data_IF_344057095350
#
_entry.id   IF_344057095350
#
_cell.length_a   1.000
_cell.length_b   1.000
_cell.length_c   1.000
_cell.angle_alpha   90.00
_cell.angle_beta   90.00
_cell.angle_gamma   90.00
#
_symmetry.space_group_name_H-M   'P 1'
#
loop_
_entity.id
_entity.type
_entity.pdbx_description
1 polymer ?
#
# COMPACT_ATOMS: atom_id res chain seq x y z
N UNK A 1 -3.60 27.89 -18.32
CA UNK A 1 -4.13 28.06 -16.86
C UNK A 1 -4.64 26.77 -16.63
N UNK A 2 -4.03 26.63 -15.63
CA UNK A 2 -4.37 24.80 -15.15
C UNK A 2 -5.08 25.26 -13.70
N UNK A 3 -6.40 25.15 -13.86
CA UNK A 3 -6.81 25.56 -12.09
C UNK A 3 -6.38 24.51 -11.56
N UNK A 4 -5.42 24.33 -10.69
CA UNK A 4 -4.91 23.32 -9.78
C UNK A 4 -6.17 22.91 -8.83
N UNK A 5 -7.22 21.98 -8.64
CA UNK A 5 -8.08 22.02 -7.86
C UNK A 5 -7.49 22.11 -6.29
N UNK A 6 -7.85 22.73 -5.98
CA UNK A 6 -7.37 23.00 -4.15
C UNK A 6 -7.77 21.10 -3.99
N UNK A 7 -7.26 20.57 -3.59
CA UNK A 7 -7.15 19.37 -2.86
C UNK A 7 -8.18 19.90 -0.89
N UNK A 8 -9.59 19.76 -0.97
CA UNK A 8 -10.54 19.91 -0.26
C UNK A 8 -10.63 18.59 0.83
N UNK A 9 -9.97 18.01 0.44
CA UNK A 9 -10.11 16.89 1.66
C UNK A 9 -8.16 15.85 1.53
N UNK A 10 -8.13 15.54 2.92
CA UNK A 10 -6.57 14.91 3.41
C UNK A 10 -6.88 13.89 2.75
N UNK A 11 -5.57 13.22 1.90
CA UNK A 11 -5.44 11.77 1.38
C UNK A 11 -5.52 10.58 2.38
N UNK A 12 -6.84 9.86 2.30
CA UNK A 12 -6.38 8.45 3.07
C UNK A 12 -5.06 8.28 2.63
N UNK A 13 -4.34 7.10 3.42
CA UNK A 13 -3.77 6.25 3.15
C UNK A 13 -4.42 4.74 3.97
N UNK A 14 -4.82 4.14 3.43
CA UNK A 14 -5.24 2.61 3.64
C UNK A 14 -4.04 1.21 3.88
N UNK A 15 -3.33 1.04 4.55
CA UNK A 15 -3.00 -0.02 4.81
C UNK A 15 -3.55 -1.49 4.72
N UNK A 16 -2.95 -2.86 3.86
CA UNK A 16 -3.45 -3.52 4.09
C UNK A 16 -2.50 -4.61 4.49
N UNK A 17 -2.61 -5.39 5.17
CA UNK A 17 -1.69 -6.79 6.06
C UNK A 17 -1.94 -7.05 6.26
N UNK A 18 -1.52 -8.53 6.56
CA UNK A 18 -2.01 -9.99 7.22
C UNK A 18 -0.71 -10.79 7.74
N UNK A 19 -0.74 -11.22 8.69
CA UNK A 19 0.52 -12.41 9.10
C UNK A 19 -0.16 -13.97 8.34
N UNK A 20 -1.16 -13.33 7.63
CA UNK A 20 -1.35 -15.01 7.48
C UNK A 20 -1.50 -15.08 5.81
N UNK A 21 -0.56 -16.30 5.35
CA UNK A 21 -0.19 -16.00 4.09
C UNK A 21 -1.37 -16.26 2.93
N UNK A 22 -1.10 -16.56 1.58
CA UNK A 22 -1.80 -16.95 0.69
C UNK A 22 -3.18 -17.33 0.74
N UNK A 23 -3.72 -16.13 1.64
CA UNK A 23 -5.04 -15.85 1.20
C UNK A 23 -6.37 -14.93 0.51
N UNK A 24 -5.50 -14.65 -0.41
CA UNK A 24 -5.60 -13.55 -1.44
C UNK A 24 -5.59 -11.98 -1.37
N UNK A 25 -4.59 -12.16 -0.37
CA UNK A 25 -4.53 -10.35 -0.06
C UNK A 25 -4.33 -9.47 -1.04
N UNK A 26 -3.69 -9.54 -2.10
CA UNK A 26 -3.36 -8.78 -3.17
C UNK A 26 -4.95 -8.66 -4.11
N UNK A 27 -5.34 -9.73 -4.47
CA UNK A 27 -6.49 -9.90 -5.19
C UNK A 27 -7.55 -8.88 -4.39
N UNK A 28 -7.54 -9.24 -3.12
CA UNK A 28 -8.48 -7.99 -2.07
C UNK A 28 -8.19 -6.86 -2.31
N UNK A 29 -6.89 -6.63 -2.52
CA UNK A 29 -6.25 -4.83 -2.16
C UNK A 29 -7.20 -4.28 -4.04
N UNK A 30 -6.86 -5.22 -4.87
CA UNK A 30 -7.09 -4.56 -6.60
C UNK A 30 -8.76 -4.51 -6.31
N UNK A 31 -9.67 -5.77 -6.00
CA UNK A 31 -11.01 -5.33 -5.86
C UNK A 31 -11.69 -4.30 -5.13
N UNK A 32 -11.00 -4.27 -3.81
CA UNK A 32 -10.89 -2.67 -3.28
C UNK A 32 -10.92 -1.84 -3.76
N UNK A 33 -9.90 -1.69 -4.30
CA UNK A 33 -9.31 -0.63 -4.99
C UNK A 33 -10.22 -0.13 -6.07
N UNK A 34 -10.25 -1.19 -7.02
CA UNK A 34 -11.61 -0.73 -8.18
C UNK A 34 -12.74 -0.37 -7.90
N UNK A 35 -13.47 -1.30 -6.52
CA UNK A 35 -14.88 -0.56 -5.98
C UNK A 35 -14.44 0.55 -5.50
N UNK A 36 -13.52 1.16 -4.96
CA UNK A 36 -13.21 2.88 -4.32
C UNK A 36 -12.76 3.73 -5.45
N UNK A 37 -12.50 3.12 -6.49
CA UNK A 37 -12.04 3.78 -7.61
C UNK A 37 -13.60 4.35 -8.90
N UNK A 38 -14.43 4.17 -8.29
CA UNK A 38 -16.05 4.00 -9.13
C UNK A 38 -16.24 5.90 -8.74
N UNK A 39 -15.62 6.53 -7.12
CA UNK A 39 -16.37 7.76 -6.61
C UNK A 39 -15.14 8.38 -6.06
N UNK A 40 -13.68 8.03 -6.43
CA UNK A 40 -12.69 8.86 -5.50
C UNK A 40 -11.43 8.34 -6.69
N UNK A 41 -10.17 9.03 -6.38
CA UNK A 41 -9.30 8.72 -7.08
C UNK A 41 -8.37 7.91 -6.74
N UNK A 42 -7.96 6.58 -6.59
CA UNK A 42 -7.60 5.65 -6.17
C UNK A 42 -6.07 5.07 -6.55
N UNK A 43 -4.88 5.47 -6.15
CA UNK A 43 -3.84 4.78 -6.14
C UNK A 43 -3.35 3.50 -5.62
N UNK A 44 -2.94 2.74 -6.08
CA UNK A 44 -2.71 1.27 -5.42
C UNK A 44 -0.98 0.91 -5.49
N UNK A 45 -0.07 0.84 -4.56
CA UNK A 45 1.33 0.15 -4.85
C UNK A 45 1.15 -1.10 -3.49
N UNK A 46 1.81 -1.90 -4.81
CA UNK A 46 2.31 -3.36 -4.19
C UNK A 46 3.67 -2.82 -3.94
N UNK A 47 3.88 -3.50 -2.40
CA UNK A 47 4.84 -3.14 -1.26
C UNK A 47 5.10 -4.90 -1.20
N UNK A 48 4.34 -5.74 -1.69
CA UNK A 48 5.50 -7.62 -1.93
C UNK A 48 7.05 -7.82 -2.27
N UNK A 49 6.98 -8.19 -1.73
CA UNK A 49 8.80 -8.63 -2.30
C UNK A 49 8.86 -9.10 -3.72
N UNK A 50 7.87 -9.85 -3.97
CA UNK A 50 7.37 -10.84 -4.92
C UNK A 50 6.22 -10.81 -5.24
N UNK A 51 6.31 -9.46 -5.82
CA UNK A 51 4.84 -8.72 -6.58
C UNK A 51 4.02 -9.13 -7.39
N UNK A 52 4.70 -10.39 -8.35
CA UNK A 52 3.76 -11.38 -9.06
C UNK A 52 3.63 -10.23 -10.36
N UNK A 53 5.24 -9.54 -10.84
CA UNK A 53 5.53 -9.69 -12.51
C UNK A 53 4.88 -10.86 -13.08
N UNK A 54 4.37 -10.56 -14.54
CA UNK A 54 3.78 -11.73 -15.59
C UNK A 54 2.93 -12.30 -15.10
N UNK A 55 2.20 -12.24 -13.74
CA UNK A 55 1.04 -12.72 -13.24
C UNK A 55 -0.09 -11.83 -12.99
N UNK A 56 -0.48 -11.14 -11.93
CA UNK A 56 -1.41 -10.11 -11.47
C UNK A 56 -0.70 -8.47 -13.07
N UNK A 57 0.38 -8.36 -12.67
CA UNK A 57 0.79 -7.00 -13.41
C UNK A 57 1.32 -7.55 -14.97
N UNK A 58 1.48 -6.44 -16.04
CA UNK A 58 2.25 -6.58 -16.91
C UNK A 58 3.88 -6.48 -16.79
N UNK A 59 4.78 -7.44 -17.80
CA UNK A 59 6.54 -6.93 -18.03
C UNK A 59 6.38 -5.68 -18.44
N UNK A 60 6.97 -4.74 -17.73
CA UNK A 60 7.13 -3.33 -17.85
C UNK A 60 8.95 -3.16 -17.59
N UNK A 61 9.12 -2.06 -17.84
CA UNK A 61 10.64 -1.64 -17.44
C UNK A 61 10.18 -0.72 -16.15
N UNK A 62 9.45 0.39 -16.38
CA UNK A 62 8.86 1.42 -15.31
C UNK A 62 8.34 0.66 -13.91
N UNK A 63 8.65 0.72 -12.52
CA UNK A 63 8.29 0.06 -11.62
C UNK A 63 8.36 1.24 -10.34
N UNK A 64 7.65 0.98 -9.62
CA UNK A 64 8.09 1.76 -8.27
C UNK A 64 9.13 2.25 -7.25
N UNK A 65 11.07 1.46 -7.94
CA UNK A 65 11.45 1.19 -7.93
C UNK A 65 11.95 2.88 -8.44
N UNK A 66 11.31 2.93 -10.06
CA UNK A 66 12.41 4.57 -10.37
C UNK A 66 10.92 5.81 -9.50
N UNK A 67 9.59 5.30 -8.97
CA UNK A 67 9.14 6.40 -8.09
C UNK A 67 10.33 6.74 -6.94
N UNK A 68 10.43 5.79 -5.90
CA UNK A 68 11.21 5.73 -5.04
C UNK A 68 12.50 6.80 -4.98
N UNK A 69 13.33 6.52 -6.54
CA UNK A 69 14.31 6.65 -6.88
C UNK A 69 14.16 8.74 -6.63
N UNK A 70 12.95 8.60 -7.87
CA UNK A 70 12.78 9.98 -7.88
C UNK A 70 12.34 11.65 -6.55
N UNK A 71 11.44 10.07 -5.92
CA UNK A 71 11.38 10.73 -4.21
C UNK A 71 12.46 11.52 -3.73
N UNK A 72 13.57 10.20 -3.38
CA UNK A 72 14.73 10.74 -2.82
C UNK A 72 15.38 12.23 -3.45
N UNK A 73 14.88 12.07 -4.88
CA UNK A 73 15.76 13.48 -5.35
C UNK A 73 14.69 14.99 -4.82
N UNK A 74 13.92 14.30 -4.14
CA UNK A 74 12.77 15.53 -3.55
C UNK A 74 12.63 16.29 -4.79
N UNK A 75 12.13 16.12 -5.72
CA UNK A 75 11.75 16.33 -6.98
C UNK A 75 10.21 16.80 -6.99
N UNK A 76 10.11 18.55 -7.03
CA UNK A 76 8.76 18.94 -7.23
C UNK A 76 8.27 18.60 -8.51
N UNK A 77 8.62 17.76 -9.19
CA UNK A 77 7.98 17.28 -10.22
C UNK A 77 7.21 15.67 -9.84
N UNK A 78 7.29 15.29 -8.90
CA UNK A 78 7.05 13.63 -8.87
C UNK A 78 5.45 13.58 -9.15
N UNK A 79 4.64 14.53 -9.02
CA UNK A 79 3.00 14.35 -8.97
C UNK A 79 3.12 13.96 -10.69
N UNK A 80 3.80 14.72 -11.54
CA UNK A 80 4.10 14.71 -13.03
C UNK A 80 4.95 13.13 -13.53
N UNK A 81 5.28 12.90 -12.75
CA UNK A 81 6.57 11.67 -13.14
C UNK A 81 5.49 10.46 -12.98
N UNK A 82 4.80 10.87 -11.59
CA UNK A 82 3.56 9.58 -11.28
C UNK A 82 2.69 9.48 -12.89
N UNK A 83 2.48 10.72 -13.46
CA UNK A 83 1.42 10.51 -14.30
C UNK A 83 2.04 9.95 -15.42
N UNK A 84 3.28 9.65 -15.52
CA UNK A 84 3.61 8.62 -16.72
C UNK A 84 4.28 7.53 -16.52
N UNK A 85 4.22 6.92 -15.30
CA UNK A 85 4.15 6.03 -14.60
C UNK A 85 3.26 4.79 -14.25
N UNK A 86 2.10 5.65 -13.76
CA UNK A 86 1.21 4.66 -13.36
C UNK A 86 0.27 4.48 -14.59
N UNK A 87 -0.01 2.88 -14.34
CA UNK A 87 -1.20 1.82 -15.21
C UNK A 87 -2.10 1.91 -14.52
N UNK A 88 -3.35 1.43 -15.25
CA UNK A 88 -4.65 1.29 -15.40
C UNK A 88 -5.56 0.18 -15.25
N UNK A 89 -5.87 -0.07 -13.93
CA UNK A 89 -7.16 -1.44 -13.96
C UNK A 89 -8.51 -0.93 -13.88
N UNK A 90 -9.01 -0.28 -14.86
CA UNK A 90 -10.68 0.06 -14.92
C UNK A 90 -10.12 1.55 -14.73
N UNK A 91 -10.92 1.73 -13.46
CA UNK A 91 -10.50 3.48 -13.04
C UNK A 91 -8.97 3.52 -12.09
N UNK A 92 -9.07 2.01 -11.41
CA UNK A 92 -8.09 2.19 -10.24
C UNK A 92 -6.56 2.54 -11.04
N UNK A 93 -5.71 3.49 -11.02
CA UNK A 93 -4.33 3.68 -10.94
C UNK A 93 -3.38 2.82 -9.67
N UNK A 94 -2.49 2.50 -10.86
CA UNK A 94 -1.06 1.36 -10.05
C UNK A 94 0.24 1.61 -10.52
N UNK A 95 1.45 1.41 -9.53
CA UNK A 95 2.27 1.07 -10.16
C UNK A 95 2.52 -0.31 -10.29
N UNK A 96 3.53 -0.35 -11.04
CA UNK A 96 4.31 -1.94 -11.19
C UNK A 96 5.03 -1.80 -9.70
N UNK A 97 5.09 -2.91 -9.17
CA UNK A 97 5.90 -4.21 -8.08
C UNK A 97 7.42 -3.52 -8.69
N UNK A 98 8.39 -3.53 -7.60
CA UNK A 98 9.58 -3.72 -7.77
C UNK A 98 9.89 -4.94 -8.41
N UNK A 99 11.28 -4.52 -9.30
CA UNK A 99 11.53 -6.15 -9.80
C UNK A 99 12.26 -6.70 -8.96
N UNK A 100 13.51 -5.88 -8.23
CA UNK A 100 14.53 -6.49 -7.35
C UNK A 100 13.75 -6.51 -5.72
N UNK A 101 13.65 -7.64 -4.87
CA UNK A 101 13.43 -7.12 -3.67
C UNK A 101 13.86 -6.08 -2.96
N UNK A 102 15.26 -6.43 -3.11
CA UNK A 102 16.36 -5.75 -2.37
C UNK A 102 16.14 -3.95 -2.42
N UNK A 103 15.03 -3.60 -3.67
CA UNK A 103 14.98 -2.14 -3.81
C UNK A 103 13.87 -1.32 -2.91
N UNK A 104 12.86 -2.68 -1.94
CA UNK A 104 12.03 -2.06 -1.06
C UNK A 104 12.40 -2.56 0.23
N UNK A 105 13.13 -3.88 0.12
CA UNK A 105 13.80 -4.32 1.58
C UNK A 105 14.54 -2.70 2.43
N UNK A 106 15.20 -2.22 1.54
CA UNK A 106 15.80 -0.92 2.11
C UNK A 106 15.55 -0.06 1.89
N UNK A 107 14.58 0.52 1.78
CA UNK A 107 13.79 1.51 2.22
C UNK A 107 13.34 1.82 3.87
N UNK A 108 13.92 3.14 4.11
CA UNK A 108 13.44 3.06 5.49
C UNK A 108 12.37 3.95 5.54
N UNK A 109 11.67 4.30 7.09
CA UNK A 109 10.32 4.67 7.04
C UNK A 109 10.36 6.32 6.90
N UNK A 110 11.33 6.97 7.35
CA UNK A 110 11.66 8.38 6.30
C UNK A 110 11.37 8.25 4.92
N UNK A 111 12.10 7.53 3.94
CA UNK A 111 12.07 7.76 2.22
C UNK A 111 10.33 7.22 2.20
N UNK A 112 9.77 6.05 3.30
CA UNK A 112 8.03 5.93 2.82
C UNK A 112 7.23 7.07 3.51
N UNK A 113 7.88 7.88 4.59
CA UNK A 113 6.81 9.07 4.78
C UNK A 113 7.09 10.19 3.23
N UNK A 114 7.90 10.43 3.23
CA UNK A 114 8.85 11.39 2.36
C UNK A 114 7.56 10.75 1.40
N UNK A 115 7.79 9.85 0.43
CA UNK A 115 7.35 9.25 -0.89
C UNK A 115 5.64 9.71 -0.39
N UNK A 116 4.70 8.81 0.25
CA UNK A 116 3.50 9.58 1.00
C UNK A 116 3.19 10.77 0.93
N UNK A 117 4.57 11.30 1.44
CA UNK A 117 3.82 13.27 1.42
C UNK A 117 4.01 13.37 0.40
N UNK A 118 5.10 13.24 -0.57
CA UNK A 118 4.84 13.52 -2.16
C UNK A 118 3.79 13.75 -2.88
N UNK A 119 3.61 12.23 -2.57
CA UNK A 119 1.96 11.56 -3.36
C UNK A 119 1.16 12.55 -3.15
N UNK A 120 0.58 12.54 -2.16
CA UNK A 120 -0.48 13.46 -1.53
C UNK A 120 -0.51 14.70 -1.03
N UNK A 121 0.80 15.63 -1.50
CA UNK A 121 0.83 16.76 -2.01
C UNK A 121 0.60 17.21 -3.69
N UNK A 122 1.33 16.26 -4.31
CA UNK A 122 1.70 16.73 -5.60
C UNK A 122 0.81 15.53 -6.91
N UNK A 123 -0.10 14.78 -5.97
CA UNK A 123 -1.01 14.24 -7.15
C UNK A 123 -2.55 14.29 -6.78
N UNK A 124 -3.55 13.87 -7.53
CA UNK A 124 -4.85 13.96 -7.67
C UNK A 124 -5.31 12.64 -6.68
N UNK A 125 -4.47 11.92 -6.49
CA UNK A 125 -5.02 10.79 -5.47
C UNK A 125 -5.93 10.81 -3.71
N UNK A 126 -7.12 10.92 -3.95
CA UNK A 126 -7.84 10.56 -2.96
C UNK A 126 -7.89 9.78 -1.74
N UNK A 127 -7.24 8.41 -2.47
CA UNK A 127 -7.06 7.62 -1.54
C UNK A 127 -5.36 6.51 -1.99
N UNK A 128 -5.08 6.17 -0.98
CA UNK A 128 -3.59 5.29 -1.17
C UNK A 128 -3.90 4.23 -1.04
N UNK A 129 -3.76 3.05 -1.50
CA UNK A 129 -4.03 1.64 -1.02
C UNK A 129 -2.49 1.04 -1.10
N UNK A 130 -2.26 0.97 0.41
CA UNK A 130 -0.74 0.08 0.44
C UNK A 130 -0.91 -1.17 0.65
N UNK A 131 -0.38 -2.43 -0.58
CA UNK A 131 -0.13 -4.02 0.19
C UNK A 131 1.10 -4.54 0.26
N UNK A 132 0.95 -4.55 1.58
CA UNK A 132 2.16 -4.53 2.85
C UNK A 132 2.58 -5.89 2.81
N UNK A 133 3.88 -5.93 2.32
CA UNK A 133 4.59 -7.24 2.85
C UNK A 133 4.92 -7.25 4.17
N UNK A 134 5.43 -8.39 5.23
CA UNK A 134 5.66 -8.52 6.16
C UNK A 134 7.29 -8.77 6.15
N UNK A 135 8.20 -8.76 5.14
CA UNK A 135 9.59 -8.51 5.09
C UNK A 135 9.90 -7.25 4.91
N UNK A 136 9.05 -6.09 4.67
CA UNK A 136 9.60 -4.80 5.31
C UNK A 136 10.11 -4.17 5.95
N UNK A 137 11.02 -3.94 5.92
CA UNK A 137 12.09 -3.51 7.12
C UNK A 137 11.28 -2.87 8.55
N UNK A 138 10.84 -1.86 7.74
CA UNK A 138 9.81 -0.89 8.60
C UNK A 138 8.40 -0.88 8.64
N UNK A 139 7.81 -2.36 8.71
CA UNK A 139 6.27 -2.81 8.81
C UNK A 139 5.67 -1.74 9.37
N UNK A 140 6.24 -1.67 10.93
CA UNK A 140 5.31 -1.12 12.18
C UNK A 140 5.03 -0.13 12.04
N UNK A 141 6.08 0.80 11.79
CA UNK A 141 6.50 2.09 11.62
C UNK A 141 5.59 2.61 10.06
N UNK A 142 5.22 1.71 8.66
CA UNK A 142 4.79 1.65 7.84
C UNK A 142 2.98 1.92 8.12
N UNK A 143 2.61 1.00 8.64
CA UNK A 143 1.68 0.57 9.43
C UNK A 143 1.15 2.14 10.26
N UNK A 144 1.74 2.71 11.09
CA UNK A 144 1.67 3.59 12.18
C UNK A 144 1.38 4.51 11.75
N UNK A 145 1.86 4.99 10.23
CA UNK A 145 1.31 6.54 9.16
C UNK A 145 -0.06 6.20 8.60
N UNK A 146 -0.15 4.90 7.88
CA UNK A 146 -1.60 4.61 8.03
C UNK A 146 -2.88 5.15 8.40
N UNK A 147 -3.92 5.79 7.49
CA UNK A 147 -5.03 6.67 8.20
C UNK A 147 -5.95 5.40 8.35
N UNK A 148 -5.95 4.20 8.19
CA UNK A 148 -6.81 2.97 7.97
C UNK A 148 -5.57 1.64 8.08
N UNK A 149 -5.75 0.35 9.02
CA UNK A 149 -5.38 -0.36 8.65
C UNK A 149 -6.21 -1.73 8.33
N UNK A 150 -6.20 -2.35 7.18
CA UNK A 150 -7.16 -3.54 7.16
C UNK A 150 -6.22 -4.72 7.39
N UNK A 151 -7.37 -5.74 8.09
CA UNK A 151 -6.12 -7.29 8.34
C UNK A 151 -6.83 -8.40 7.66
N UNK A 152 -7.18 -8.80 5.84
CA UNK A 152 -7.45 -9.35 5.74
C UNK A 152 -7.55 -11.04 6.41
N UNK A 153 -8.50 -11.66 6.93
CA UNK A 153 -8.58 -13.01 7.48
C UNK A 153 -9.30 -13.80 6.58
N UNK A 154 -9.11 -15.00 6.64
CA UNK A 154 -9.60 -16.24 5.88
C UNK A 154 -11.36 -16.38 6.87
N UNK A 155 -12.10 -16.55 5.64
CA UNK A 155 -13.46 -16.99 6.55
C UNK A 155 -13.63 -18.22 7.26
N UNK A 156 -12.81 -19.11 7.22
CA UNK A 156 -12.70 -20.46 7.64
C UNK A 156 -12.04 -20.09 9.33
N UNK A 157 -12.81 -20.82 10.16
CA UNK A 157 -12.45 -21.25 11.42
C UNK A 157 -10.56 -22.25 11.16
N UNK A 158 -9.73 -21.53 10.83
CA UNK A 158 -8.64 -22.03 10.79
C UNK A 158 -7.85 -21.47 11.93
N UNK A 159 -7.93 -22.48 13.07
CA UNK A 159 -6.97 -22.59 13.77
C UNK A 159 -5.60 -22.20 13.90
N UNK A 160 -4.77 -22.22 12.65
CA UNK A 160 -3.16 -21.39 12.54
C UNK A 160 -3.71 -20.24 11.98
N UNK A 161 -4.42 -19.60 11.78
CA UNK A 161 -4.99 -18.13 11.11
C UNK A 161 -4.80 -17.34 12.37
N UNK A 162 -5.82 -18.15 13.27
CA UNK A 162 -6.68 -17.16 14.84
C UNK A 162 -4.85 -17.01 15.45
N UNK A 163 -4.22 -18.36 15.66
CA UNK A 163 -3.11 -18.28 16.34
C UNK A 163 -2.00 -16.87 15.62
N UNK A 164 -1.75 -17.39 14.19
CA UNK A 164 -0.80 -15.77 14.06
C UNK A 164 -1.62 -14.70 13.99
N UNK A 165 -2.86 -14.12 13.96
CA UNK A 165 -3.52 -13.25 14.21
C UNK A 165 -3.02 -12.67 15.18
N UNK A 166 -3.26 -13.39 16.72
CA UNK A 166 -3.07 -13.06 17.85
C UNK A 166 -1.72 -12.84 18.52
N UNK A 167 -0.63 -13.92 17.67
CA UNK A 167 0.32 -13.30 18.25
C UNK A 167 0.80 -11.96 17.40
N UNK A 168 0.23 -11.80 16.23
CA UNK A 168 0.47 -10.36 15.64
C UNK A 168 -0.20 -9.34 16.69
N UNK A 169 -1.09 -9.34 17.19
CA UNK A 169 -1.85 -8.76 18.09
C UNK A 169 -0.80 -8.12 19.50
N UNK A 170 -0.41 -9.49 20.18
CA UNK A 170 0.15 -9.36 20.62
C UNK A 170 1.74 -8.96 20.52
N UNK A 171 2.48 -9.04 19.53
CA UNK A 171 3.41 -8.30 19.00
C UNK A 171 3.33 -6.87 19.42
N UNK A 172 2.45 -6.35 18.35
CA UNK A 172 2.11 -4.78 18.35
C UNK A 172 1.90 -4.24 20.11
N UNK A 173 1.23 -5.26 20.43
CA UNK A 173 1.21 -4.47 22.00
C UNK A 173 2.77 -4.43 22.75
N UNK A 174 3.24 -5.76 22.79
CA UNK A 174 4.55 -5.58 23.73
C UNK A 174 5.87 -4.96 22.98
N UNK A 175 5.83 -4.57 21.56
CA UNK A 175 6.64 -3.39 20.95
C UNK A 175 6.15 -1.98 21.13
N UNK A 176 4.63 -1.82 21.58
CA UNK A 176 4.49 -0.13 21.96
C UNK A 176 3.77 0.22 20.71
N UNK A 177 2.98 -0.66 19.82
CA UNK A 177 2.48 -0.31 18.57
C UNK A 177 0.78 -0.55 18.86
N UNK A 178 -0.11 -0.31 20.70
CA UNK A 178 -1.12 -0.21 20.49
C UNK A 178 -1.88 1.04 19.54
N UNK A 179 -1.46 1.88 19.33
CA UNK A 179 -2.00 2.91 18.83
C UNK A 179 -2.01 2.26 16.61
N UNK A 180 -1.45 1.03 16.64
CA UNK A 180 -1.49 0.69 15.34
C UNK A 180 -2.60 -0.22 15.36
N UNK A 181 -3.02 -1.12 16.53
CA UNK A 181 -3.55 -2.35 17.30
C UNK A 181 -5.07 -1.51 17.31
N UNK A 182 -4.96 -0.29 17.51
CA UNK A 182 -6.59 0.36 17.69
C UNK A 182 -7.45 1.07 16.34
N UNK A 183 -6.30 0.83 15.06
CA UNK A 183 -7.19 1.22 13.84
C UNK A 183 -6.94 0.10 13.04
N UNK A 184 -6.56 -1.28 13.61
CA UNK A 184 -6.83 -2.42 12.63
C UNK A 184 -8.30 -2.55 12.73
N UNK A 185 -8.74 -3.18 11.17
CA UNK A 185 -9.99 -3.30 11.03
C UNK A 185 -9.94 -5.28 9.79
N UNK A 186 -10.26 -5.73 10.77
CA UNK A 186 -10.47 -7.54 10.59
C UNK A 186 -11.39 -7.83 9.18
N UNK A 187 -11.17 -8.17 7.82
CA UNK A 187 -11.70 -8.24 6.86
C UNK A 187 -11.70 -9.50 6.31
N UNK A 188 -13.04 -10.31 6.03
CA UNK A 188 -13.11 -11.59 6.15
C UNK A 188 -12.74 -11.70 4.82
N UNK A 189 -12.15 -12.53 4.25
CA UNK A 189 -12.15 -12.80 2.94
C UNK A 189 -13.27 -13.41 2.51
N UNK A 190 -14.01 -13.18 1.01
CA UNK A 190 -14.89 -14.14 0.52
C UNK A 190 -14.46 -15.20 -0.44
N UNK A 191 -14.41 -16.45 -0.36
CA UNK A 191 -13.89 -17.09 -1.24
C UNK A 191 -14.85 -17.77 -1.61
#
# INVERSE_FOLDING_TARGET
FFLRTVKTRRTKIIGIFSPVHRIGKTSYCLELGKEMAISENVLYLNLELYGGIGGYFPEEEKTLADVLYYSRQESKNLGFMLTTLVRHLGALDYLLPVRVSEDIKAVSLEEWCDLLRQITEQSIYDVIILDIDEGIREVYGLLRICTEIYVPVPKTEDVQAKAKLQQFEEELHLLGYDDVRRKMVKKELKR
#
